data_IF_614867589396
#
_entry.id   IF_614867589396
#
_cell.length_a   1.000
_cell.length_b   1.000
_cell.length_c   1.000
_cell.angle_alpha   90.00
_cell.angle_beta   90.00
_cell.angle_gamma   90.00
#
_symmetry.space_group_name_H-M   'P 1'
#
loop_
_entity.id
_entity.type
_entity.pdbx_description
1 polymer ?
#
# COMPACT_ATOMS: atom_id res chain seq x y z
N UNK A 1 -7.92 -14.81 15.39
CA UNK A 1 -7.04 -14.77 14.77
C UNK A 1 -5.81 -14.87 14.73
N UNK A 2 -5.05 -15.42 14.89
CA UNK A 2 -3.22 -15.38 15.37
C UNK A 2 -2.62 -14.47 14.31
N UNK A 3 -1.50 -13.78 15.00
CA UNK A 3 -0.78 -13.39 13.91
C UNK A 3 -0.54 -14.18 12.68
N UNK A 4 0.28 -14.91 12.45
CA UNK A 4 0.33 -15.24 11.12
C UNK A 4 -1.35 -15.35 10.35
N UNK A 5 -2.49 -15.53 10.81
CA UNK A 5 -3.83 -16.02 10.41
C UNK A 5 -3.59 -14.25 9.41
N UNK A 6 -3.62 -13.29 10.38
CA UNK A 6 -4.03 -12.28 9.76
C UNK A 6 -3.19 -11.57 8.73
N UNK A 7 -1.76 -12.08 8.73
CA UNK A 7 -0.43 -11.99 7.70
C UNK A 7 -0.97 -12.52 6.20
N UNK A 8 -1.36 -13.94 6.67
CA UNK A 8 -2.06 -14.35 5.52
C UNK A 8 -3.25 -14.05 4.51
N UNK A 9 -3.83 -13.77 5.33
CA UNK A 9 -5.19 -12.73 4.86
C UNK A 9 -4.76 -11.68 4.34
N UNK A 10 -3.68 -10.81 5.03
CA UNK A 10 -3.30 -9.31 4.71
C UNK A 10 -2.55 -9.17 3.30
N UNK A 11 -1.32 -10.52 2.98
CA UNK A 11 -1.05 -10.71 2.14
C UNK A 11 -1.96 -11.42 0.62
N UNK A 12 -2.99 -12.21 1.05
CA UNK A 12 -3.71 -12.62 -0.04
C UNK A 12 -4.54 -11.41 -0.55
N UNK A 13 -5.03 -10.55 0.51
CA UNK A 13 -5.63 -9.37 -0.15
C UNK A 13 -5.01 -8.44 -0.90
N UNK A 14 -3.62 -7.92 -0.41
CA UNK A 14 -2.51 -7.67 -1.40
C UNK A 14 -2.51 -8.19 -3.10
N UNK A 15 -2.18 -9.48 -2.69
CA UNK A 15 -2.16 -10.00 -4.07
C UNK A 15 -3.07 -9.94 -4.91
N UNK A 16 -4.25 -10.01 -4.47
CA UNK A 16 -5.20 -9.91 -5.29
C UNK A 16 -5.99 -8.70 -6.11
N UNK A 17 -4.99 -7.61 -5.48
CA UNK A 17 -5.54 -5.96 -5.65
C UNK A 17 -4.44 -6.00 -7.01
N UNK A 18 -3.54 -6.92 -7.54
CA UNK A 18 -2.66 -6.92 -8.69
C UNK A 18 -3.34 -7.89 -9.78
N UNK A 19 -4.34 -8.61 -9.40
CA UNK A 19 -5.12 -9.57 -10.13
C UNK A 19 -5.96 -10.35 -10.08
N UNK A 20 -6.91 -10.38 -10.91
CA UNK A 20 -8.23 -10.83 -11.04
C UNK A 20 -8.42 -12.05 -10.75
N UNK A 21 -7.28 -12.85 -11.05
CA UNK A 21 -7.41 -14.35 -10.93
C UNK A 21 -7.19 -15.48 -9.50
N UNK A 22 -7.64 -16.37 -9.09
CA UNK A 22 -7.01 -17.06 -8.09
C UNK A 22 -5.37 -17.09 -8.02
N UNK A 23 -5.33 -16.92 -6.86
CA UNK A 23 -3.42 -16.31 -6.14
C UNK A 23 -2.94 -18.11 -5.80
N UNK A 24 -1.98 -18.36 -6.73
CA UNK A 24 -1.29 -19.40 -6.29
C UNK A 24 -0.54 -19.61 -4.65
N UNK A 25 -0.11 -20.35 -4.12
CA UNK A 25 0.77 -20.90 -3.14
C UNK A 25 1.76 -20.60 -2.94
N UNK A 26 2.52 -20.70 -4.48
CA UNK A 26 4.03 -20.14 -4.74
C UNK A 26 4.11 -18.82 -4.78
N UNK A 27 2.91 -18.40 -5.50
CA UNK A 27 3.12 -16.81 -4.99
C UNK A 27 2.94 -15.67 -3.19
N UNK A 28 2.16 -16.54 -2.62
CA UNK A 28 1.78 -16.49 -1.23
C UNK A 28 3.10 -16.92 -0.28
N UNK A 29 4.27 -17.65 -0.96
CA UNK A 29 5.04 -18.39 -0.45
C UNK A 29 6.29 -17.56 -0.64
N UNK A 30 6.56 -16.75 -1.64
CA UNK A 30 7.59 -15.95 -2.45
C UNK A 30 7.47 -14.82 -1.54
N UNK A 31 6.17 -14.20 -1.19
CA UNK A 31 5.69 -12.75 -0.34
C UNK A 31 6.00 -12.62 0.85
N UNK A 32 5.64 -14.21 0.86
CA UNK A 32 6.15 -14.67 3.18
C UNK A 32 7.12 -14.93 3.27
N UNK A 33 8.11 -14.86 2.33
CA UNK A 33 9.52 -15.86 2.51
C UNK A 33 9.55 -16.84 3.23
N UNK A 34 7.88 -17.82 2.79
CA UNK A 34 7.71 -18.88 3.46
C UNK A 34 7.56 -20.31 2.34
N UNK A 35 7.74 -21.46 2.80
CA UNK A 35 7.69 -23.08 2.00
C UNK A 35 6.50 -22.73 1.73
N UNK A 36 6.00 -23.48 0.51
CA UNK A 36 4.64 -23.75 -0.27
C UNK A 36 4.12 -24.40 0.43
N UNK A 37 4.45 -25.89 1.34
CA UNK A 37 3.87 -26.72 2.32
C UNK A 37 3.01 -25.89 3.34
N UNK A 38 4.69 -25.22 4.07
CA UNK A 38 3.85 -24.44 5.22
C UNK A 38 2.23 -23.08 4.66
N UNK A 39 2.41 -22.65 3.48
CA UNK A 39 1.28 -21.52 2.71
C UNK A 39 -0.21 -22.75 2.75
N UNK A 40 0.32 -24.56 2.01
CA UNK A 40 -1.20 -24.72 2.10
C UNK A 40 -1.86 -25.50 3.58
N UNK A 41 -0.74 -25.70 4.27
CA UNK A 41 -1.14 -26.17 5.71
C UNK A 41 -1.98 -24.86 6.66
N UNK A 42 -1.64 -23.48 6.30
CA UNK A 42 -2.43 -22.21 6.54
C UNK A 42 -3.54 -22.01 5.73
N UNK A 43 -3.46 -22.27 4.54
CA UNK A 43 -5.22 -21.89 3.70
C UNK A 43 -5.67 -23.03 3.98
N UNK A 44 -5.57 -24.52 4.28
CA UNK A 44 -6.53 -25.52 4.95
C UNK A 44 -6.97 -25.30 6.33
N UNK A 45 -6.25 -24.25 7.35
CA UNK A 45 -6.81 -24.10 8.92
C UNK A 45 -7.64 -22.22 8.14
N UNK A 46 -7.94 -21.81 7.45
CA UNK A 46 -7.85 -20.47 7.00
C UNK A 46 -9.58 -20.75 6.28
N UNK A 47 -9.66 -21.65 5.48
CA UNK A 47 -10.21 -22.33 5.01
C UNK A 47 -11.75 -22.99 6.00
N UNK A 48 -11.10 -23.51 6.83
CA UNK A 48 -12.06 -24.68 7.57
C UNK A 48 -12.75 -23.24 8.76
N UNK A 49 -12.40 -21.97 8.72
CA UNK A 49 -12.89 -20.84 9.37
C UNK A 49 -13.33 -19.90 8.34
N UNK A 50 -13.96 -20.11 7.06
CA UNK A 50 -14.37 -19.58 6.25
C UNK A 50 -13.89 -17.92 5.77
N UNK A 51 -12.55 -18.02 5.48
CA UNK A 51 -11.73 -16.71 5.41
C UNK A 51 -11.39 -16.76 4.03
N UNK A 52 -11.01 -17.96 3.61
CA UNK A 52 -10.56 -18.36 2.35
C UNK A 52 -11.35 -19.88 1.05
N UNK A 53 -11.76 -19.46 -0.03
CA UNK A 53 -11.81 -20.36 -0.73
C UNK A 53 -10.55 -20.88 -1.74
N UNK A 54 -9.98 -22.56 -0.29
CA UNK A 54 -8.86 -22.67 -1.45
C UNK A 54 -9.09 -24.21 -2.19
N UNK A 55 -8.65 -23.88 -3.36
CA UNK A 55 -8.62 -25.22 -4.34
C UNK A 55 -7.75 -25.67 -4.32
N UNK A 56 -7.49 -26.97 -4.42
CA UNK A 56 -6.23 -27.99 -4.45
C UNK A 56 -5.56 -27.47 -6.17
N UNK A 57 -4.63 -27.23 -6.03
CA UNK A 57 -3.82 -27.34 -7.59
C UNK A 57 -4.17 -25.68 -7.98
N UNK A 58 -5.32 -25.21 -7.95
CA UNK A 58 -5.98 -23.48 -8.74
C UNK A 58 -5.55 -22.32 -7.90
N UNK A 59 -5.65 -22.63 -6.82
CA UNK A 59 -4.50 -21.38 -5.56
C UNK A 59 -5.70 -21.02 -4.72
N UNK A 60 -5.47 -20.19 -4.17
CA UNK A 60 -7.02 -19.47 -3.14
C UNK A 60 -7.80 -17.55 -3.32
N UNK A 61 -8.69 -18.28 -3.29
CA UNK A 61 -9.35 -16.38 -3.35
C UNK A 61 -10.14 -16.20 -1.42
N UNK A 62 -10.20 -15.23 -1.15
CA UNK A 62 -10.71 -14.45 -0.10
C UNK A 62 -12.76 -14.53 -0.09
N UNK A 63 -13.26 -14.82 0.90
CA UNK A 63 -14.43 -14.82 0.86
C UNK A 63 -14.64 -13.64 1.46
N UNK A 64 -15.97 -13.36 0.98
CA UNK A 64 -16.23 -11.69 2.06
C UNK A 64 -15.67 -11.39 3.43
N UNK A 65 -15.77 -12.48 4.13
CA UNK A 65 -15.61 -12.67 5.50
C UNK A 65 -14.30 -12.52 5.29
N UNK A 66 -13.39 -13.26 4.86
CA UNK A 66 -11.68 -12.90 4.32
C UNK A 66 -11.81 -11.81 4.26
N UNK A 67 -11.92 -10.95 3.11
CA UNK A 67 -12.06 -9.88 2.72
C UNK A 67 -11.84 -8.70 3.77
N UNK A 68 -13.74 -8.43 4.47
CA UNK A 68 -13.85 -7.81 5.23
C UNK A 68 -12.40 -8.08 6.67
N UNK A 69 -12.15 -9.54 7.16
CA UNK A 69 -10.54 -9.42 7.88
C UNK A 69 -9.60 -8.86 7.56
N UNK A 70 -8.79 -9.11 6.31
CA UNK A 70 -8.14 -8.26 5.46
C UNK A 70 -8.24 -6.85 5.14
N UNK A 71 -9.20 -6.44 5.15
CA UNK A 71 -9.54 -4.87 4.88
C UNK A 71 -9.09 -4.35 6.38
N UNK A 72 -9.54 -4.90 7.51
CA UNK A 72 -9.05 -4.24 8.74
C UNK A 72 -8.40 -4.38 9.30
N UNK A 73 -7.31 -5.10 8.83
CA UNK A 73 -6.16 -5.43 9.15
C UNK A 73 -5.28 -4.65 8.84
N UNK A 74 -5.42 -4.26 7.36
CA UNK A 74 -4.88 -3.37 6.22
C UNK A 74 -5.10 -2.06 7.30
N UNK A 75 -6.81 -1.24 7.64
CA UNK A 75 -6.62 -0.55 8.26
C UNK A 75 -5.74 -0.13 9.46
N UNK A 76 -5.98 -1.10 9.96
CA UNK A 76 -5.14 -0.76 11.54
C UNK A 76 -3.37 -0.46 11.27
N UNK A 77 -3.12 -1.53 10.40
CA UNK A 77 -1.44 -0.94 9.94
C UNK A 77 -1.66 0.77 9.63
N UNK A 78 -2.36 0.99 8.73
CA UNK A 78 -2.32 2.44 8.04
C UNK A 78 -2.90 3.55 8.93
N UNK A 79 -3.68 3.18 9.99
CA UNK A 79 -3.61 4.32 11.01
C UNK A 79 -2.91 4.06 11.73
N UNK A 80 -2.11 3.08 12.22
CA UNK A 80 -0.27 3.34 12.76
C UNK A 80 0.24 4.03 12.10
N UNK A 81 0.83 3.43 10.63
CA UNK A 81 1.21 4.52 9.88
C UNK A 81 1.10 5.98 9.88
N UNK A 82 -0.35 6.51 9.70
CA UNK A 82 -0.59 7.79 10.15
C UNK A 82 0.16 8.35 11.52
N UNK A 83 -0.26 7.83 12.34
CA UNK A 83 0.33 7.82 13.96
C UNK A 83 1.15 8.27 13.93
N UNK A 84 2.18 7.25 13.56
CA UNK A 84 4.07 7.65 13.32
C UNK A 84 4.35 8.77 12.80
N UNK A 85 3.72 8.63 11.86
CA UNK A 85 4.03 10.08 11.06
C UNK A 85 3.64 11.32 11.87
N UNK A 86 2.60 11.38 11.74
CA UNK A 86 1.77 12.62 12.28
C UNK A 86 1.97 13.21 13.65
N UNK A 87 2.29 12.09 14.34
CA UNK A 87 2.08 12.66 15.78
C UNK A 87 3.48 11.94 16.67
N UNK A 88 4.20 11.19 16.27
CA UNK A 88 5.25 10.69 16.61
C UNK A 88 6.74 10.79 15.99
N UNK A 89 6.51 12.03 14.50
CA UNK A 89 7.53 12.50 13.92
C UNK A 89 8.59 11.24 13.57
N UNK A 90 7.58 10.56 13.31
CA UNK A 90 8.52 9.28 12.31
C UNK A 90 8.69 9.81 10.89
N UNK A 91 9.96 8.90 9.88
CA UNK A 91 9.47 9.25 8.70
C UNK A 91 9.04 8.24 8.09
N UNK A 92 7.95 8.38 7.01
CA UNK A 92 7.27 7.72 6.19
C UNK A 92 7.74 6.34 6.06
N UNK A 93 9.46 6.37 5.42
CA UNK A 93 9.91 5.20 5.14
C UNK A 93 10.57 4.27 6.27
N UNK A 94 10.31 4.82 7.65
CA UNK A 94 10.56 3.47 9.12
C UNK A 94 9.38 3.18 9.62
N UNK A 95 8.07 3.36 8.90
CA UNK A 95 7.03 3.31 9.76
C UNK A 95 6.43 2.39 9.63
N UNK A 96 6.53 1.57 8.33
CA UNK A 96 5.81 0.03 7.79
C UNK A 96 6.39 -0.66 8.91
N UNK A 97 7.62 -1.25 9.36
CA UNK A 97 8.11 -2.29 10.27
C UNK A 97 7.19 -2.31 12.04
N UNK A 98 7.27 -1.39 12.36
CA UNK A 98 6.48 -1.09 13.57
C UNK A 98 4.96 -0.98 13.22
N UNK A 99 4.44 -0.12 12.37
CA UNK A 99 2.79 -0.52 11.91
C UNK A 99 2.85 -2.19 11.78
N UNK A 100 3.39 -2.52 11.38
CA UNK A 100 3.27 -4.39 11.26
C UNK A 100 3.48 -4.94 12.63
N UNK A 101 4.05 -4.73 13.52
CA UNK A 101 4.10 -5.03 14.78
C UNK A 101 2.50 -4.29 15.85
N UNK A 102 2.13 -3.29 15.23
CA UNK A 102 1.42 -2.84 15.82
C UNK A 102 -0.21 -3.24 15.60
N UNK A 103 -0.53 -3.46 14.00
CA UNK A 103 -1.43 -3.92 13.50
C UNK A 103 -2.01 -5.11 13.93
N UNK A 104 -1.81 -5.39 14.99
CA UNK A 104 -2.41 -7.18 15.34
C UNK A 104 -3.09 -6.48 16.68
N UNK A 105 -3.07 -5.69 17.17
CA UNK A 105 -3.77 -4.96 18.31
C UNK A 105 -5.46 -5.56 18.25
N UNK A 106 -6.06 -6.29 19.17
CA UNK A 106 -7.65 -6.59 18.74
C UNK A 106 -8.74 -5.80 19.08
N UNK A 107 -8.04 -4.87 19.92
CA UNK A 107 -8.81 -3.84 20.66
C UNK A 107 -9.38 -2.54 19.52
N UNK A 108 -10.81 -2.68 19.15
CA UNK A 108 -11.68 -2.24 17.95
C UNK A 108 -11.83 -1.12 18.55
N UNK A 109 -12.43 -0.49 19.34
CA UNK A 109 -12.16 0.65 20.76
C UNK A 109 -11.21 1.19 20.27
N UNK A 110 -9.84 0.56 20.93
CA UNK A 110 -8.61 1.64 20.37
C UNK A 110 -8.33 2.15 19.17
N UNK A 111 -8.61 1.07 18.01
CA UNK A 111 -8.30 1.77 16.87
C UNK A 111 -9.65 2.92 16.25
N UNK A 112 -10.94 2.71 16.62
CA UNK A 112 -11.50 3.10 16.54
C UNK A 112 -11.41 4.75 17.24
N UNK A 113 -10.85 4.97 18.17
CA UNK A 113 -10.40 6.36 19.25
C UNK A 113 -8.83 6.69 18.23
N UNK A 114 -8.12 5.60 17.56
CA UNK A 114 -6.98 6.08 17.74
C UNK A 114 -7.57 7.09 15.84
N UNK A 115 -8.59 6.26 14.72
CA UNK A 115 -9.08 6.95 14.06
C UNK A 115 -9.56 8.27 13.87
N UNK A 116 -10.67 8.14 15.04
CA UNK A 116 -10.59 9.83 15.36
C UNK A 116 -10.50 11.14 16.05
N UNK A 117 -8.95 10.52 16.74
CA UNK A 117 -7.97 11.44 16.89
C UNK A 117 -7.10 11.64 16.20
N UNK A 118 -6.85 10.70 15.24
CA UNK A 118 -6.23 11.39 13.73
C UNK A 118 -7.04 12.29 12.52
N UNK A 119 -8.57 12.29 13.19
CA UNK A 119 -9.45 13.31 12.22
C UNK A 119 -9.88 12.67 11.01
N UNK A 120 -9.74 11.15 11.29
CA UNK A 120 -10.49 9.95 9.93
C UNK A 120 -9.92 10.44 9.08
N UNK A 121 -8.59 9.78 8.85
CA UNK A 121 -7.77 10.07 7.56
C UNK A 121 -8.59 8.87 6.59
N UNK A 122 -8.50 9.50 5.41
CA UNK A 122 -9.07 8.48 3.99
C UNK A 122 -7.50 8.02 3.44
N UNK A 123 -6.52 8.18 3.48
CA UNK A 123 -5.27 7.80 2.87
C UNK A 123 -4.02 8.31 4.21
N UNK A 124 -3.22 6.76 4.12
CA UNK A 124 -1.90 6.72 4.95
C UNK A 124 -0.90 7.93 4.44
N UNK A 125 0.42 7.83 4.85
CA UNK A 125 1.70 8.38 4.56
C UNK A 125 1.94 8.33 3.56
N UNK A 126 1.62 7.51 2.74
CA UNK A 126 2.31 6.83 1.24
C UNK A 126 0.94 7.06 -0.15
N UNK A 127 0.11 7.38 0.84
CA UNK A 127 -1.19 8.05 -0.27
C UNK A 127 -1.80 6.77 -0.67
N UNK A 128 -2.01 5.48 0.12
CA UNK A 128 -2.71 4.17 0.08
C UNK A 128 -4.36 4.55 1.24
N UNK A 129 -5.16 3.93 0.43
CA UNK A 129 -7.04 4.89 1.08
C UNK A 129 -6.86 3.92 1.87
N UNK A 130 -7.36 4.66 2.98
CA UNK A 130 -7.82 3.56 4.82
C UNK A 130 -9.22 3.65 4.66
N UNK A 131 -9.36 1.79 4.71
CA UNK A 131 -10.92 1.21 4.57
C UNK A 131 -11.53 1.95 6.00
N UNK A 132 -12.58 2.13 5.92
CA UNK A 132 -13.82 2.29 6.75
C UNK A 132 -13.98 1.53 7.79
N UNK A 133 -14.45 1.92 9.05
CA UNK A 133 -14.97 0.64 9.82
C UNK A 133 -15.92 -0.54 9.37
N UNK A 134 -16.35 -0.18 8.06
CA UNK A 134 -16.76 -1.25 7.42
C UNK A 134 -16.11 -1.88 6.37
N UNK A 135 -14.73 -1.78 6.21
CA UNK A 135 -13.98 -1.96 5.31
C UNK A 135 -14.20 -1.39 4.06
N UNK A 136 -14.88 -0.63 3.42
CA UNK A 136 -15.05 0.33 2.56
C UNK A 136 -14.28 1.45 2.03
N UNK A 137 -13.71 1.07 0.87
CA UNK A 137 -12.66 1.61 0.11
C UNK A 137 -13.02 2.99 -0.78
N UNK A 138 -12.45 4.24 -0.42
CA UNK A 138 -12.90 4.99 -1.35
C UNK A 138 -11.65 5.16 -2.45
N UNK A 139 -11.90 4.82 -3.69
CA UNK A 139 -11.25 4.86 -5.34
C UNK A 139 -10.69 6.61 -5.20
N UNK A 140 -9.32 6.80 -5.15
CA UNK A 140 -9.22 8.14 -5.66
C UNK A 140 -8.73 7.74 -6.94
N UNK A 141 -9.26 8.49 -8.16
CA UNK A 141 -8.93 8.43 -9.68
C UNK A 141 -7.19 9.08 -9.73
N UNK A 142 -6.80 8.26 -10.26
CA UNK A 142 -4.46 8.59 -9.94
C UNK A 142 -4.15 7.99 -11.32
N UNK A 143 -2.96 8.64 -11.43
CA UNK A 143 -2.44 8.24 -13.03
C UNK A 143 -1.26 8.23 -12.59
N UNK A 144 0.09 7.51 -13.49
CA UNK A 144 1.15 7.37 -13.06
C UNK A 144 1.89 8.51 -13.62
N UNK A 145 2.90 9.45 -13.12
CA UNK A 145 3.81 10.58 -13.82
C UNK A 145 4.06 9.97 -15.14
N UNK A 146 4.25 9.01 -15.69
CA UNK A 146 5.02 7.80 -17.02
C UNK A 146 3.92 8.49 -17.93
N UNK A 147 2.60 8.16 -17.42
CA UNK A 147 1.68 8.40 -18.44
C UNK A 147 1.46 10.53 -18.41
N UNK A 148 2.07 10.78 -17.86
CA UNK A 148 2.09 12.47 -18.12
C UNK A 148 2.70 13.27 -19.31
N UNK A 149 2.69 14.43 -20.08
CA UNK A 149 3.03 14.46 -20.95
C UNK A 149 3.60 15.93 -20.90
N UNK A 150 4.52 16.30 -21.80
CA UNK A 150 5.50 17.78 -21.75
C UNK A 150 3.94 18.77 -21.39
N UNK A 151 4.20 19.86 -20.38
CA UNK A 151 3.19 21.01 -19.95
C UNK A 151 2.27 20.50 -19.21
N UNK A 152 2.09 19.69 -18.81
CA UNK A 152 1.05 19.21 -17.76
C UNK A 152 1.54 19.24 -16.32
N UNK A 153 0.47 18.90 -15.67
CA UNK A 153 0.80 19.86 -13.87
C UNK A 153 -0.20 19.14 -13.34
N UNK A 154 0.01 18.49 -12.14
CA UNK A 154 -0.77 17.42 -11.27
C UNK A 154 -0.06 17.46 -9.88
N UNK A 155 -0.62 16.91 -8.88
CA UNK A 155 -0.15 17.51 -7.41
C UNK A 155 0.12 15.62 -7.27
N UNK A 156 1.29 15.26 -6.22
CA UNK A 156 1.80 13.78 -6.27
C UNK A 156 0.76 13.12 -4.68
N UNK A 157 -0.01 12.71 -5.42
CA UNK A 157 -1.14 11.57 -4.33
C UNK A 157 -0.67 10.63 -3.71
N UNK A 158 0.43 9.72 -4.01
CA UNK A 158 0.62 8.60 -3.59
C UNK A 158 2.04 8.01 -4.42
N UNK A 159 2.48 6.81 -3.70
CA UNK A 159 3.28 5.90 -4.25
C UNK A 159 3.34 4.63 -4.29
N UNK A 160 3.77 4.06 -5.41
CA UNK A 160 3.60 2.23 -5.79
C UNK A 160 4.60 1.74 -4.88
N UNK A 161 5.96 2.22 -4.99
CA UNK A 161 7.23 1.68 -4.62
C UNK A 161 6.94 2.23 -2.87
N UNK A 162 7.22 1.44 -1.56
CA UNK A 162 7.47 2.20 -0.32
C UNK A 162 8.59 1.58 0.12
N UNK A 163 9.46 1.29 -0.83
CA UNK A 163 10.99 0.58 0.17
C UNK A 163 11.41 1.86 0.50
N UNK A 164 12.35 1.92 1.37
CA UNK A 164 13.09 2.93 2.08
C UNK A 164 14.30 3.55 1.03
N UNK A 165 14.44 2.80 0.06
CA UNK A 165 15.45 3.71 -0.93
C UNK A 165 14.59 4.58 -1.36
N UNK A 166 13.85 4.29 -2.06
CA UNK A 166 13.16 5.13 -3.11
C UNK A 166 12.36 6.44 -2.05
N UNK A 167 11.79 6.01 -0.77
CA UNK A 167 11.20 7.02 -0.13
C UNK A 167 12.57 7.98 -0.02
N UNK A 168 13.10 7.75 0.69
CA UNK A 168 14.55 8.35 1.21
C UNK A 168 15.14 9.38 -0.37
N UNK A 169 14.96 8.68 -1.51
CA UNK A 169 15.47 9.08 -2.84
C UNK A 169 14.62 10.37 -2.84
N UNK A 170 13.04 10.60 -2.50
CA UNK A 170 11.96 11.59 -2.45
C UNK A 170 11.98 12.40 -2.09
N UNK A 171 12.62 12.40 -0.61
CA UNK A 171 13.05 13.16 0.35
C UNK A 171 13.77 14.16 0.13
N UNK A 172 14.72 13.63 -0.57
CA UNK A 172 16.44 14.66 -1.09
C UNK A 172 15.50 15.43 -2.47
N UNK A 173 14.72 14.76 -3.33
CA UNK A 173 13.87 15.85 -4.13
C UNK A 173 13.15 16.94 -4.17
N UNK A 174 12.81 16.54 -2.70
CA UNK A 174 11.69 17.45 -2.15
C UNK A 174 10.41 16.98 -2.79
N UNK A 175 9.92 15.58 -2.97
CA UNK A 175 8.83 15.17 -3.45
C UNK A 175 7.85 14.37 -2.28
N UNK A 176 7.26 15.49 -1.93
CA UNK A 176 6.31 14.56 -1.06
C UNK A 176 5.14 14.31 -1.56
N UNK A 177 3.81 13.92 -0.64
CA UNK A 177 2.74 13.90 -0.90
C UNK A 177 1.86 15.67 -1.23
N UNK A 178 0.72 16.14 -1.99
CA UNK A 178 0.85 17.44 -2.11
C UNK A 178 1.85 18.05 -3.06
N UNK A 179 2.92 17.48 -3.13
CA UNK A 179 3.45 18.25 -4.28
C UNK A 179 3.24 18.65 -5.70
N UNK A 180 3.32 19.56 -5.63
CA UNK A 180 3.22 20.05 -7.50
C UNK A 180 3.89 19.47 -8.25
N UNK A 181 3.69 18.88 -9.24
CA UNK A 181 4.85 18.39 -10.57
C UNK A 181 4.40 18.91 -11.77
N UNK A 182 5.12 19.57 -12.52
CA UNK A 182 4.99 20.46 -13.60
C UNK A 182 6.27 19.25 -14.31
N UNK A 183 5.44 18.42 -15.53
CA UNK A 183 6.49 17.99 -16.91
C UNK A 183 7.00 19.20 -17.82
N UNK A 184 8.15 19.66 -17.21
CA UNK A 184 9.23 20.65 -18.33
C UNK A 184 9.14 19.81 -19.43
N UNK A 185 9.97 18.57 -19.53
CA UNK A 185 10.33 17.61 -20.68
C UNK A 185 9.96 16.12 -20.67
N UNK A 186 9.69 15.19 -21.82
CA UNK A 186 9.86 14.07 -21.62
C UNK A 186 10.85 13.71 -22.93
N UNK A 187 11.97 12.96 -22.48
CA UNK A 187 12.81 12.57 -23.61
C UNK A 187 12.42 11.26 -23.87
N UNK A 188 12.29 11.21 -25.59
CA UNK A 188 12.02 10.29 -26.16
C UNK A 188 12.76 9.01 -26.39
N UNK A 189 13.61 9.03 -25.99
CA UNK A 189 14.74 7.92 -25.94
C UNK A 189 15.09 6.49 -25.17
N UNK A 190 15.05 7.63 -23.78
CA UNK A 190 14.29 6.79 -22.80
C UNK A 190 13.24 7.01 -21.89
N UNK A 191 12.53 7.46 -22.31
CA UNK A 191 11.41 8.54 -21.45
C UNK A 191 11.70 8.85 -19.80
N UNK A 192 12.86 9.20 -19.88
CA UNK A 192 13.32 10.06 -18.49
C UNK A 192 12.59 11.43 -18.77
N UNK A 193 12.34 12.29 -17.33
CA UNK A 193 11.08 13.36 -17.72
C UNK A 193 12.35 14.66 -16.83
N UNK A 194 12.45 15.50 -17.13
CA UNK A 194 12.77 16.97 -16.25
C UNK A 194 11.66 17.46 -15.88
N UNK A 195 11.12 17.25 -14.31
CA UNK A 195 10.34 17.91 -13.67
C UNK A 195 10.49 19.16 -13.43
N UNK A 196 9.60 20.26 -12.84
CA UNK A 196 9.74 21.22 -11.29
C UNK A 196 9.02 21.02 -11.06
N UNK A 197 9.40 21.03 -9.35
CA UNK A 197 8.85 20.75 -7.86
C UNK A 197 9.28 21.91 -7.30
N UNK A 198 8.11 22.81 -6.65
CA UNK A 198 8.65 24.16 -5.94
C UNK A 198 9.06 25.09 -7.10
N UNK A 199 10.53 25.50 -6.91
CA UNK A 199 11.53 26.53 -7.79
C UNK A 199 12.29 25.42 -8.15
N UNK A 200 12.13 23.70 -7.55
CA UNK A 200 13.70 23.27 -8.49
C UNK A 200 13.34 22.73 -9.49
N UNK A 201 14.10 22.72 -10.46
CA UNK A 201 14.26 21.36 -11.66
C UNK A 201 14.94 20.48 -11.66
N UNK A 202 14.28 19.44 -11.91
CA UNK A 202 15.16 17.80 -11.38
C UNK A 202 14.77 16.65 -12.77
N UNK A 203 16.19 16.28 -13.02
CA UNK A 203 15.72 15.10 -14.37
C UNK A 203 15.59 13.72 -13.16
N UNK A 204 14.29 12.63 -13.49
CA UNK A 204 14.12 11.67 -12.83
C UNK A 204 13.75 10.83 -14.05
N UNK A 205 14.48 9.47 -13.75
CA UNK A 205 14.03 8.55 -14.64
C UNK A 205 12.47 7.46 -15.18
N UNK A 206 12.42 7.05 -16.10
CA UNK A 206 11.26 6.45 -16.14
C UNK A 206 10.77 5.45 -15.07
N UNK A 207 11.32 5.08 -14.50
CA UNK A 207 11.29 3.86 -13.24
C UNK A 207 10.73 4.45 -11.73
N UNK A 208 11.52 5.92 -11.73
CA UNK A 208 10.78 6.74 -10.72
C UNK A 208 9.55 7.37 -11.12
N UNK A 209 9.44 8.33 -12.35
CA UNK A 209 8.25 8.18 -13.03
C UNK A 209 7.06 7.38 -12.75
N UNK A 210 6.78 5.87 -13.04
CA UNK A 210 6.00 4.87 -13.20
C UNK A 210 6.00 4.44 -11.50
N UNK A 211 6.61 5.16 -10.83
CA UNK A 211 6.13 4.81 -9.16
C UNK A 211 5.48 6.40 -8.54
N UNK A 212 5.13 7.24 -9.16
CA UNK A 212 4.51 8.39 -8.56
C UNK A 212 3.36 8.24 -9.07
N UNK A 213 2.26 8.47 -8.12
CA UNK A 213 0.78 9.03 -8.33
C UNK A 213 0.61 10.39 -8.55
N UNK A 214 0.18 10.76 -9.64
CA UNK A 214 -0.07 11.85 -9.86
C UNK A 214 -1.69 12.08 -9.97
N UNK A 215 -2.71 13.30 -9.65
CA UNK A 215 -4.10 13.83 -9.30
C UNK A 215 -4.24 15.01 -10.05
#
# INVERSE_FOLDING_TARGET
>A
MTFSEENYLKTIYHLTSVSDTDISTNAIAEKMETKASSVTDMLKKLSEKDLVNYVKYQGVSLTDKGKLAAKMIVRKHRLWECFLVEKLDFSWDEVHDIAEQLEHIKSEKLINKLDDFLGNPTEDPHGDPIPDANGRIIKVEKQLLSEFEKNQIGICVGVKDTSSDFLKYLDKQEIALGSQIEIIEKESFDSSFRIRVGSKEITISNKIASNLYIK
#
